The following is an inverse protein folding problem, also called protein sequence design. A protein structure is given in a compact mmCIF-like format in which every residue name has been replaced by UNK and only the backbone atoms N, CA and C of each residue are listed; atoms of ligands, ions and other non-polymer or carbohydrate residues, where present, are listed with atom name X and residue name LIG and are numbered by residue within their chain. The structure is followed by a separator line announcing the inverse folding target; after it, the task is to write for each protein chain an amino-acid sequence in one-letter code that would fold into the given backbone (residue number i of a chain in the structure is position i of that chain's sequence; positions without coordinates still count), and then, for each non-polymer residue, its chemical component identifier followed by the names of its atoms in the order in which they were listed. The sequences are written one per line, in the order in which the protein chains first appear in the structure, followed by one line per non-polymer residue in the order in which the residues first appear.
data_IF_891879959935
#
_entry.id   IF_891879959935
#
_cell.length_a   1.000
_cell.length_b   1.000
_cell.length_c   1.000
_cell.angle_alpha   90.00
_cell.angle_beta   90.00
_cell.angle_gamma   90.00
#
_symmetry.space_group_name_H-M   'P 1'
#
loop_
_entity.id
_entity.type
_entity.pdbx_description
1 polymer ?
#
# COMPACT_ATOMS: atom_id res chain seq x y z
N UNK A 1 6.50 4.46 -5.84
CA UNK A 1 4.16 4.01 -5.77
C UNK A 1 3.95 4.95 -7.28
N UNK A 2 3.39 4.08 -8.28
CA UNK A 2 2.51 4.51 -9.14
C UNK A 2 0.85 3.90 -8.91
N UNK A 3 0.04 4.68 -9.15
CA UNK A 3 -1.24 4.07 -9.34
C UNK A 3 -1.76 4.97 -10.69
N UNK A 4 -2.59 4.21 -11.55
CA UNK A 4 -2.99 5.13 -12.99
C UNK A 4 -4.47 4.37 -12.54
N UNK A 5 -5.64 5.12 -12.69
CA UNK A 5 -6.81 4.46 -13.06
C UNK A 5 -7.84 5.66 -13.56
N UNK A 6 -9.05 4.86 -14.03
CA UNK A 6 -9.76 5.93 -14.96
C UNK A 6 -11.14 6.59 -14.45
N UNK A 7 -11.54 7.32 -15.11
CA UNK A 7 -13.33 7.51 -14.49
C UNK A 7 -13.76 6.91 -13.92
N UNK A 8 -14.58 5.97 -14.30
CA UNK A 8 -15.68 4.92 -13.79
C UNK A 8 -14.78 4.55 -12.07
N UNK A 9 -13.11 4.03 -12.09
CA UNK A 9 -12.78 3.84 -10.81
C UNK A 9 -13.00 5.33 -9.39
N UNK A 10 -12.51 6.31 -10.90
CA UNK A 10 -12.39 7.80 -9.87
C UNK A 10 -14.05 8.08 -9.44
N UNK A 11 -15.13 7.79 -10.13
CA UNK A 11 -16.62 7.88 -9.57
C UNK A 11 -16.91 6.79 -8.91
N UNK A 12 -16.64 5.54 -8.93
CA UNK A 12 -16.31 4.77 -7.87
C UNK A 12 -15.78 5.18 -6.33
N UNK A 13 -15.15 5.80 -6.47
CA UNK A 13 -14.54 6.04 -4.99
C UNK A 13 -15.07 7.39 -4.60
N UNK A 14 -15.29 9.06 -5.61
CA UNK A 14 -15.95 9.96 -4.89
C UNK A 14 -17.18 10.81 -5.63
N UNK A 15 -17.43 9.71 -6.58
CA UNK A 15 -19.32 10.24 -7.17
C UNK A 15 -18.56 10.96 -8.76
N UNK A 16 -19.75 10.65 -9.29
CA UNK A 16 -19.56 10.98 -10.58
C UNK A 16 -19.34 12.72 -10.98
N UNK A 17 -18.99 12.91 -12.02
CA UNK A 17 -18.48 14.31 -12.09
C UNK A 17 -18.42 14.81 -13.72
N UNK A 18 -18.75 15.73 -14.21
CA UNK A 18 -18.42 15.93 -15.95
C UNK A 18 -17.28 16.21 -15.93
N UNK A 19 -16.75 16.70 -14.66
CA UNK A 19 -14.97 16.95 -15.20
C UNK A 19 -14.33 15.80 -15.17
N UNK A 20 -14.46 14.79 -15.06
CA UNK A 20 -13.89 13.28 -14.97
C UNK A 20 -13.97 12.28 -16.42
N UNK A 21 -14.71 13.15 -17.42
CA UNK A 21 -15.38 12.79 -18.77
C UNK A 21 -13.52 12.47 -19.51
N UNK A 22 -13.43 11.02 -19.96
CA UNK A 22 -12.26 11.18 -20.54
C UNK A 22 -10.95 11.23 -20.14
N UNK A 23 -10.81 11.19 -18.64
CA UNK A 23 -9.51 11.36 -17.38
C UNK A 23 -8.91 10.23 -17.29
N UNK A 24 -7.82 10.24 -17.42
CA UNK A 24 -6.85 9.28 -16.91
C UNK A 24 -6.12 9.98 -15.75
N UNK A 25 -5.88 9.92 -14.37
CA UNK A 25 -5.72 10.29 -13.09
C UNK A 25 -4.84 9.30 -12.54
N UNK A 26 -3.94 9.80 -12.70
CA UNK A 26 -2.48 9.74 -12.11
C UNK A 26 -2.13 9.65 -10.52
N UNK A 27 -1.35 9.15 -9.83
CA UNK A 27 -0.79 9.07 -8.31
C UNK A 27 0.23 8.55 -8.49
N UNK A 28 1.39 9.28 -8.06
CA UNK A 28 3.05 8.74 -7.88
C UNK A 28 4.25 9.48 -7.01
N UNK A 29 4.50 8.80 -6.43
CA UNK A 29 5.97 8.83 -5.55
C UNK A 29 7.37 8.53 -6.15
N UNK A 30 8.55 9.04 -5.64
CA UNK A 30 9.41 9.52 -5.77
C UNK A 30 9.60 8.00 -5.56
N UNK A 31 11.00 7.13 -5.73
CA UNK A 31 11.42 5.79 -6.04
C UNK A 31 11.41 5.64 -4.61
N UNK A 32 12.19 6.81 -3.58
CA UNK A 32 12.90 6.73 -2.13
C UNK A 32 11.47 6.94 -1.16
N UNK A 33 10.52 7.17 -1.59
CA UNK A 33 9.00 6.94 -1.04
C UNK A 33 9.22 7.59 0.43
N UNK A 34 9.97 8.58 0.95
CA UNK A 34 10.51 8.80 2.02
C UNK A 34 9.76 10.21 2.48
N UNK A 35 8.39 10.43 1.40
CA UNK A 35 7.91 11.99 1.57
C UNK A 35 7.51 12.23 3.19
N UNK A 36 7.98 12.60 4.30
CA UNK A 36 7.29 12.85 5.00
C UNK A 36 5.95 13.66 5.44
N UNK A 37 5.76 14.35 4.39
CA UNK A 37 4.63 15.74 3.57
C UNK A 37 3.77 15.08 3.49
N UNK A 38 3.45 14.05 3.37
CA UNK A 38 2.17 13.53 2.53
C UNK A 38 1.40 13.17 3.93
N UNK A 39 0.23 13.70 3.31
CA UNK A 39 -1.18 13.40 4.45
C UNK A 39 -1.19 12.07 4.39
N UNK A 40 -1.46 12.01 5.77
CA UNK A 40 -1.97 10.13 5.97
C UNK A 40 -3.21 10.32 6.09
N UNK A 41 -4.13 8.86 5.68
CA UNK A 41 -5.20 8.59 5.25
C UNK A 41 -6.21 8.94 6.67
N UNK A 42 -7.36 9.60 7.11
CA UNK A 42 -8.06 9.62 8.66
C UNK A 42 -8.88 8.69 7.57
N UNK A 43 -9.77 7.35 8.27
CA UNK A 43 -10.91 6.82 7.71
C UNK A 43 -12.13 7.62 8.32
N UNK A 44 -11.64 8.02 9.54
CA UNK A 44 -13.09 8.74 9.93
C UNK A 44 -13.56 10.54 9.22
N UNK A 45 -12.48 11.03 8.29
CA UNK A 45 -12.72 12.41 7.98
C UNK A 45 -11.28 12.24 6.64
N UNK A 46 -12.07 11.24 5.66
CA UNK A 46 -11.45 11.06 4.43
C UNK A 46 -11.40 12.29 3.58
N UNK A 47 -10.08 13.07 3.13
CA UNK A 47 -9.90 13.81 2.71
C UNK A 47 -9.74 13.74 1.06
N UNK A 48 -10.31 14.33 0.19
CA UNK A 48 -9.88 13.94 -1.34
C UNK A 48 -8.50 14.78 -1.66
N UNK A 49 -7.92 13.75 -2.32
CA UNK A 49 -6.09 13.53 -2.92
C UNK A 49 -6.54 15.62 -3.50
N UNK A 50 -5.54 15.81 -3.34
CA UNK A 50 -4.95 17.37 -4.12
C UNK A 50 -5.07 17.05 -5.60
N UNK A 51 -5.53 17.85 -6.69
CA UNK A 51 -5.50 17.67 -8.25
C UNK A 51 -4.07 18.94 -8.20
N UNK A 52 -2.68 17.99 -8.43
CA UNK A 52 -1.83 18.92 -9.12
C UNK A 52 -1.23 19.54 -10.09
N UNK A 53 -1.84 21.13 -10.03
CA UNK A 53 -1.43 21.75 -11.73
C UNK A 53 -0.54 21.60 -12.91
N UNK A 54 -0.64 21.15 -13.64
CA UNK A 54 0.68 21.26 -14.92
C UNK A 54 2.12 21.95 -13.93
N UNK A 55 1.75 22.59 -14.04
CA UNK A 55 3.18 23.85 -13.19
C UNK A 55 3.99 23.43 -11.81
N UNK A 56 3.07 22.47 -10.89
CA UNK A 56 3.57 21.70 -10.10
C UNK A 56 4.06 20.54 -10.49
N UNK A 57 4.12 20.17 -11.46
CA UNK A 57 4.76 18.72 -11.86
C UNK A 57 6.00 18.51 -11.78
N UNK A 58 6.49 17.39 -11.40
CA UNK A 58 7.57 16.62 -11.20
C UNK A 58 8.46 16.64 -12.55
N UNK A 59 9.29 16.71 -12.91
CA UNK A 59 10.39 15.75 -14.20
C UNK A 59 10.13 14.79 -14.22
N UNK A 60 9.53 13.49 -13.06
CA UNK A 60 9.27 11.89 -13.29
C UNK A 60 7.67 12.23 -13.67
N UNK A 61 6.83 12.89 -13.57
CA UNK A 61 5.20 13.36 -13.55
C UNK A 61 4.99 13.70 -15.03
N UNK A 62 6.17 14.72 -15.62
CA UNK A 62 5.91 15.47 -16.73
C UNK A 62 6.38 13.95 -17.80
N UNK A 63 7.74 13.20 -17.72
CA UNK A 63 7.70 11.92 -18.12
C UNK A 63 6.45 10.98 -18.53
N UNK A 64 5.98 10.54 -17.26
CA UNK A 64 4.49 9.79 -17.21
C UNK A 64 3.98 10.04 -18.31
N UNK A 65 2.85 11.50 -18.51
CA UNK A 65 2.57 12.67 -18.89
C UNK A 65 2.56 12.23 -20.30
N UNK A 66 4.11 12.59 -20.90
CA UNK A 66 4.49 12.19 -22.17
C UNK A 66 4.41 10.80 -22.42
N UNK A 67 4.70 10.09 -21.87
CA UNK A 67 4.56 8.36 -21.79
C UNK A 67 3.06 8.35 -22.21
N UNK A 68 1.83 8.77 -21.43
CA UNK A 68 0.25 8.42 -21.68
C UNK A 68 0.20 8.80 -23.19
N UNK A 69 0.16 10.10 -23.30
CA UNK A 69 0.51 11.08 -24.36
C UNK A 69 0.50 10.19 -25.99
N UNK A 70 2.15 9.73 -25.77
CA UNK A 70 2.29 9.28 -26.79
C UNK A 70 1.81 8.10 -27.27
N UNK A 71 0.75 6.96 -26.13
CA UNK A 71 0.47 6.15 -26.68
C UNK A 71 -0.65 6.16 -26.51
N UNK A 72 -2.02 7.46 -26.37
CA UNK A 72 -3.31 8.08 -26.56
C UNK A 72 -3.32 9.25 -25.90
N UNK A 73 -3.78 10.35 -26.91
CA UNK A 73 -3.27 11.92 -26.96
C UNK A 73 -4.99 11.99 -26.54
N UNK A 74 -5.53 11.52 -26.76
CA UNK A 74 -7.49 11.67 -26.65
C UNK A 74 -7.58 12.10 -24.86
N UNK A 75 -6.88 10.99 -24.51
CA UNK A 75 -7.38 11.46 -22.48
C UNK A 75 -6.91 12.49 -21.91
N UNK A 76 -7.57 13.45 -21.33
CA UNK A 76 -7.12 14.56 -19.63
C UNK A 76 -6.25 13.35 -19.25
N UNK A 77 -5.21 14.21 -18.61
CA UNK A 77 -4.25 13.29 -17.42
C UNK A 77 -4.17 14.32 -16.55
N UNK A 78 -4.89 13.90 -15.20
CA UNK A 78 -4.55 14.78 -14.08
C UNK A 78 -3.80 13.98 -13.15
N UNK A 79 -3.02 14.69 -12.57
CA UNK A 79 -1.93 13.98 -11.24
C UNK A 79 -2.44 14.39 -10.44
N UNK A 80 -2.70 13.32 -9.35
CA UNK A 80 -3.32 13.29 -7.64
C UNK A 80 -2.20 13.36 -6.58
N UNK A 81 -2.26 14.28 -5.76
CA UNK A 81 -0.91 13.64 -4.53
C UNK A 81 -1.39 12.75 -3.72
N UNK A 82 -0.70 11.31 -3.74
CA UNK A 82 -0.83 10.46 -3.30
C UNK A 82 -1.24 10.64 -1.43
N UNK A 83 -2.06 9.70 -1.21
CA UNK A 83 -2.02 9.85 0.29
C UNK A 83 -1.48 8.70 0.89
N UNK A 84 -1.00 8.32 2.41
CA UNK A 84 -0.68 7.56 3.27
C UNK A 84 -1.65 7.00 3.94
N UNK A 85 -1.34 5.52 3.77
CA UNK A 85 -2.53 5.09 4.25
C UNK A 85 -1.89 3.44 4.71
N UNK A 86 -1.72 3.23 6.27
CA UNK A 86 -1.03 2.31 7.53
C UNK A 86 -2.33 1.44 7.38
N UNK A 87 -1.68 0.31 7.30
CA UNK A 87 -2.37 -0.94 7.09
C UNK A 87 -1.94 -1.85 8.61
N UNK A 88 -3.34 -2.06 9.48
CA UNK A 88 -3.13 -3.00 10.50
C UNK A 88 -2.63 -4.08 10.44
N UNK A 89 -1.60 -5.07 11.02
CA UNK A 89 -1.41 -6.75 10.45
C UNK A 89 -1.46 -6.90 12.05
N UNK A 90 -2.04 -7.57 12.17
CA UNK A 90 -2.37 -8.58 13.51
C UNK A 90 -1.75 -10.42 13.83
N UNK A 91 -0.54 -10.58 14.40
CA UNK A 91 -0.13 -12.11 13.58
C UNK A 91 0.08 -12.32 15.16
N UNK A 92 -0.18 -13.63 15.67
CA UNK A 92 0.04 -14.31 16.33
C UNK A 92 0.19 -15.98 15.88
N UNK A 93 1.42 -16.05 16.59
CA UNK A 93 1.97 -17.37 15.97
C UNK A 93 2.20 -18.10 17.29
N UNK A 94 2.21 -19.68 17.48
CA UNK A 94 2.88 -20.89 18.18
C UNK A 94 3.56 -21.57 17.86
N UNK A 95 5.17 -21.51 18.40
CA UNK A 95 5.76 -22.78 17.82
C UNK A 95 6.27 -23.61 18.54
N UNK A 96 7.09 -24.31 17.94
CA UNK A 96 7.62 -25.59 18.84
C UNK A 96 8.70 -25.15 20.23
N UNK A 97 9.01 -25.45 21.52
CA UNK A 97 9.77 -24.90 22.31
C UNK A 97 10.90 -25.13 21.86
N UNK A 98 11.54 -25.41 21.12
CA UNK A 98 13.08 -25.80 20.29
C UNK A 98 13.39 -24.36 19.87
N UNK A 99 12.50 -23.51 19.68
CA UNK A 99 12.48 -22.07 19.35
C UNK A 99 12.50 -20.95 19.72
N UNK A 100 13.45 -20.20 19.85
CA UNK A 100 13.59 -18.61 20.83
C UNK A 100 12.22 -17.74 20.72
N UNK A 101 11.26 -17.89 21.22
CA UNK A 101 9.86 -16.92 21.19
C UNK A 101 10.24 -15.69 20.42
N UNK A 102 11.01 -14.53 20.81
CA UNK A 102 11.57 -13.50 21.12
C UNK A 102 12.35 -13.41 19.52
N UNK A 103 13.35 -14.12 19.21
CA UNK A 103 13.78 -14.61 17.82
C UNK A 103 12.50 -14.58 16.54
N UNK A 104 11.97 -15.13 17.02
CA UNK A 104 10.95 -15.53 15.50
C UNK A 104 9.65 -14.40 15.70
N UNK A 105 9.87 -13.72 17.01
CA UNK A 105 9.11 -12.72 16.52
C UNK A 105 9.66 -11.37 15.64
N UNK A 106 11.06 -11.44 15.96
CA UNK A 106 11.82 -9.90 15.10
C UNK A 106 11.88 -10.67 13.80
N UNK A 107 11.96 -11.98 13.55
CA UNK A 107 12.08 -12.64 11.97
C UNK A 107 10.76 -12.16 11.53
N UNK A 108 9.72 -12.45 12.22
CA UNK A 108 8.56 -12.32 11.78
C UNK A 108 8.01 -10.54 11.20
N UNK A 109 8.78 -9.69 12.40
CA UNK A 109 8.47 -7.95 11.85
C UNK A 109 9.34 -7.63 10.77
N UNK A 110 10.78 -8.00 10.72
CA UNK A 110 11.39 -8.22 9.70
C UNK A 110 10.89 -8.17 8.17
N UNK A 111 10.53 -9.70 8.43
CA UNK A 111 9.82 -10.28 7.26
C UNK A 111 8.59 -9.41 6.63
N UNK A 112 8.02 -8.97 7.07
CA UNK A 112 7.18 -8.23 7.23
C UNK A 112 7.19 -6.68 6.46
N UNK A 113 8.02 -6.30 7.13
CA UNK A 113 8.24 -4.71 6.95
C UNK A 113 9.28 -4.44 5.91
N UNK A 114 10.25 -5.83 5.54
CA UNK A 114 11.04 -5.88 4.24
C UNK A 114 9.97 -5.81 3.10
N UNK A 115 8.75 -6.58 3.30
CA UNK A 115 7.64 -6.73 2.26
C UNK A 115 6.59 -5.87 1.66
N UNK A 116 6.11 -5.28 3.18
CA UNK A 116 5.04 -4.44 3.29
C UNK A 116 5.61 -3.05 3.55
N UNK A 117 6.59 -3.18 4.34
CA UNK A 117 7.11 -1.73 4.67
C UNK A 117 7.10 -0.24 3.98
N UNK A 118 7.43 0.65 4.51
CA UNK A 118 7.11 1.94 3.60
C UNK A 118 7.93 2.03 2.74
N UNK A 119 9.49 1.44 2.46
CA UNK A 119 10.04 1.46 1.35
C UNK A 119 9.98 0.57 0.64
N UNK A 120 9.52 -0.45 0.86
CA UNK A 120 8.89 -1.61 -0.07
C UNK A 120 7.75 -0.99 -0.76
N UNK A 121 7.00 -0.55 -0.43
CA UNK A 121 5.65 -0.02 -0.97
C UNK A 121 5.93 1.13 -2.11
N UNK A 122 6.83 2.20 -1.76
CA UNK A 122 7.00 2.83 -2.55
C UNK A 122 7.58 2.17 -3.82
N UNK A 123 8.44 1.48 -3.79
CA UNK A 123 8.80 0.80 -5.15
C UNK A 123 7.59 0.22 -6.20
N UNK A 124 6.02 0.00 -5.44
CA UNK A 124 5.24 -1.07 -6.36
C UNK A 124 4.08 -0.27 -6.79
N UNK A 125 4.11 -0.84 -7.68
CA UNK A 125 2.54 -0.34 -9.26
C UNK A 125 1.52 -0.71 -8.69
N UNK A 126 0.92 0.00 -8.77
CA UNK A 126 -0.76 -0.13 -8.94
C UNK A 126 -1.45 -0.24 -6.97
N UNK A 127 -2.36 -0.92 -6.66
CA UNK A 127 -3.02 -1.21 -5.51
C UNK A 127 -2.46 -2.23 -4.92
N UNK A 128 -1.32 -1.63 -3.65
CA UNK A 128 -0.70 -2.71 -2.67
C UNK A 128 -1.38 -2.86 -1.18
N UNK A 129 -2.50 -3.93 -1.49
CA UNK A 129 -2.73 -4.12 -0.32
C UNK A 129 -2.05 -5.88 -0.23
N UNK A 130 -2.19 -5.61 1.59
CA UNK A 130 -1.60 -7.46 1.96
C UNK A 130 -2.68 -8.36 2.05
N UNK A 131 -2.34 -9.42 1.07
CA UNK A 131 -3.44 -10.28 1.33
C UNK A 131 -3.29 -11.31 2.22
N UNK A 132 -3.76 -11.67 2.97
CA UNK A 132 -3.98 -13.01 4.15
C UNK A 132 -3.30 -14.11 3.55
N UNK A 133 -3.51 -14.98 2.23
CA UNK A 133 -2.65 -15.77 1.96
C UNK A 133 -0.92 -15.49 1.76
N UNK A 134 -0.95 -14.43 0.75
CA UNK A 134 0.65 -13.85 0.40
C UNK A 134 1.21 -13.34 1.99
N UNK A 135 0.70 -12.63 2.78
CA UNK A 135 1.33 -12.74 4.25
C UNK A 135 1.65 -13.82 4.63
N UNK A 136 0.76 -15.01 4.96
CA UNK A 136 1.04 -16.71 5.74
C UNK A 136 1.85 -16.75 4.73
N UNK A 137 2.05 -17.15 3.46
CA UNK A 137 2.44 -18.13 2.53
C UNK A 137 3.85 -17.20 2.74
N UNK A 138 4.53 -15.73 2.18
CA UNK A 138 5.55 -15.43 3.03
C UNK A 138 5.93 -15.46 4.32
N UNK A 139 5.48 -16.05 5.40
CA UNK A 139 6.01 -16.31 6.41
C UNK A 139 6.23 -17.89 7.02
N UNK A 140 5.69 -18.47 6.22
CA UNK A 140 5.96 -19.99 5.81
C UNK A 140 7.10 -20.57 5.63
N UNK A 141 7.14 -19.38 4.12
CA UNK A 141 8.74 -19.49 3.27
C UNK A 141 9.60 -19.20 4.20
N UNK A 142 9.61 -17.98 4.46
CA UNK A 142 10.92 -17.27 5.16
C UNK A 142 11.56 -17.56 6.77
N UNK A 143 10.95 -18.02 7.10
CA UNK A 143 10.74 -18.36 9.13
C UNK A 143 10.53 -19.93 9.06
N UNK A 144 11.32 -20.60 9.55
CA UNK A 144 11.66 -22.19 9.35
C UNK A 144 10.84 -22.84 10.73
N UNK A 145 10.91 -21.69 11.90
CA UNK A 145 9.31 -22.10 13.10
C UNK A 145 8.51 -22.00 12.63
N UNK A 146 7.88 -21.53 12.00
CA UNK A 146 6.74 -21.38 11.31
C UNK A 146 6.39 -22.74 10.03
N UNK A 147 7.37 -23.21 8.96
CA UNK A 147 7.03 -23.79 7.85
C UNK A 147 6.79 -25.17 8.43
N UNK A 148 6.96 -25.63 9.52
CA UNK A 148 6.83 -27.15 10.18
C UNK A 148 4.92 -27.26 10.29
N UNK A 149 4.78 -28.46 10.60
CA UNK A 149 3.15 -28.87 11.28
C UNK A 149 2.87 -28.73 12.39
N UNK A 150 3.68 -28.55 13.06
CA UNK A 150 3.26 -28.15 14.29
C UNK A 150 3.37 -26.67 15.14
N UNK A 151 3.33 -25.90 14.18
CA UNK A 151 3.13 -24.04 14.27
C UNK A 151 2.53 -23.05 13.64
N UNK A 152 1.22 -22.67 14.62
CA UNK A 152 -0.05 -22.12 14.46
C UNK A 152 0.14 -21.15 14.07
N UNK A 153 -0.03 -20.37 12.95
CA UNK A 153 0.33 -19.29 12.69
C UNK A 153 -1.74 -18.26 12.65
N UNK A 154 -2.29 -17.12 12.67
CA UNK A 154 -3.53 -16.61 12.48
C UNK A 154 -2.51 -15.43 11.98
N UNK A 155 -2.97 -14.82 10.41
CA UNK A 155 -3.05 -13.81 10.52
C UNK A 155 -4.11 -12.75 10.33
N UNK A 156 -4.31 -11.49 10.86
CA UNK A 156 -5.62 -10.74 10.87
C UNK A 156 -4.99 -9.49 10.12
N UNK A 157 -5.79 -8.92 9.35
CA UNK A 157 -5.54 -7.55 8.36
C UNK A 157 -6.54 -6.55 9.09
N UNK A 158 -6.29 -5.65 9.25
CA UNK A 158 -6.92 -4.62 9.56
C UNK A 158 -7.20 -3.78 8.58
N UNK A 159 -7.69 -3.46 7.32
CA UNK A 159 -8.05 -2.44 6.50
C UNK A 159 -9.54 -1.84 6.64
N UNK A 160 -9.24 -0.30 6.30
CA UNK A 160 -10.50 0.23 6.62
C UNK A 160 -11.87 -0.26 5.63
N UNK A 161 -12.53 -0.82 5.22
CA UNK A 161 -13.58 -1.09 4.47
C UNK A 161 -13.84 0.84 3.39
N UNK A 162 -13.82 1.69 4.26
CA UNK A 162 -14.16 2.72 3.63
C UNK A 162 -13.05 3.65 2.50
N UNK A 163 -11.72 2.61 2.95
CA UNK A 163 -11.09 3.33 2.14
C UNK A 163 -10.05 2.17 0.78
N UNK A 164 -11.04 1.40 0.87
CA UNK A 164 -11.17 0.16 0.01
C UNK A 164 -10.48 0.28 -1.47
N UNK A 165 -11.87 1.06 -2.16
CA UNK A 165 -11.77 1.63 -3.02
C UNK A 165 -11.00 2.96 -3.58
N UNK A 166 -9.55 3.87 -2.52
CA UNK A 166 -9.40 4.38 -3.27
C UNK A 166 -7.95 4.18 -3.99
N UNK A 167 -7.61 4.42 -5.04
CA UNK A 167 -6.75 4.20 -5.63
C UNK A 167 -5.66 4.99 -5.46
N UNK A 168 -5.72 6.42 -5.18
CA UNK A 168 -4.42 7.24 -4.53
C UNK A 168 -4.02 6.97 -3.33
N UNK A 169 -4.01 5.83 -2.77
CA UNK A 169 -3.98 5.50 -1.00
C UNK A 169 -2.77 4.57 -1.50
N UNK A 170 -1.42 5.40 -1.26
CA UNK A 170 -0.61 4.51 -1.24
C UNK A 170 -0.52 3.51 0.59
N UNK A 171 -0.32 2.18 0.31
CA UNK A 171 -0.73 1.66 1.64
C UNK A 171 0.60 0.87 2.36
N UNK A 172 0.79 0.94 3.26
CA UNK A 172 1.71 0.41 3.86
C UNK A 172 2.05 0.00 5.26
N UNK A 173 2.82 -0.74 5.73
CA UNK A 173 2.88 -1.57 7.09
C UNK A 173 3.64 -0.27 7.66
N UNK A 174 3.69 -0.36 9.30
CA UNK A 174 4.68 0.67 9.50
C UNK A 174 4.88 -0.26 10.70
N UNK A 175 6.14 0.11 11.55
CA UNK A 175 6.31 -0.58 12.89
C UNK A 175 5.09 -0.53 13.78
N UNK A 176 4.90 0.76 14.00
CA UNK A 176 3.67 1.23 14.89
C UNK A 176 2.33 -0.08 14.68
N UNK A 177 2.07 0.08 13.26
CA UNK A 177 0.78 -0.69 12.52
C UNK A 177 0.71 -2.39 12.62
N UNK A 178 2.18 -2.95 12.96
CA UNK A 178 2.80 -4.36 12.78
C UNK A 178 2.29 -4.65 14.90
N UNK A 179 1.49 -5.56 15.23
CA UNK A 179 1.04 -6.36 16.29
C UNK A 179 1.49 -7.60 16.34
N UNK A 180 3.01 -8.44 16.79
CA UNK A 180 3.38 -9.79 16.63
C UNK A 180 3.48 -10.17 18.19
N UNK A 181 2.87 -10.93 18.07
CA UNK A 181 3.16 -12.16 19.60
C UNK A 181 2.93 -13.67 19.20
N UNK A 182 4.54 -14.14 19.70
CA UNK A 182 5.04 -15.61 19.73
C UNK A 182 4.57 -16.10 20.95
N UNK A 183 4.43 -17.61 20.74
CA UNK A 183 4.23 -18.57 22.12
C UNK A 183 4.83 -19.93 21.75
N UNK A 184 5.36 -20.23 23.07
CA UNK A 184 5.88 -21.59 22.74
C UNK A 184 5.46 -22.73 23.03
#
# INVERSE_FOLDING_TARGET
FLSVWNEAAEEGARGASVDNINTLFVACLSATGTETTLTEANPAAPVAPAVIADAGLTATQLAIKATIKKADDSYRIRFMTPVRSKIGITIAARVPTSYVATDVEAQIREAILAEYGQAAAASRRGYNRPLYQRVYALLKQKIVALSGGNADLVVTIQDVPTMAGRPELWRYVAADSLAVTVAT
#
